data_IF_812747708872
#
_entry.id   IF_812747708872
#
_cell.length_a   1.000
_cell.length_b   1.000
_cell.length_c   1.000
_cell.angle_alpha   90.00
_cell.angle_beta   90.00
_cell.angle_gamma   90.00
#
_symmetry.space_group_name_H-M   'P 1'
#
loop_
_entity.id
_entity.type
_entity.pdbx_description
1 polymer ?
#
# COMPACT_ATOMS: atom_id res chain seq x y z
N UNK A 1 19.39 -11.67 0.74
CA UNK A 1 18.98 -12.21 -0.47
C UNK A 1 19.74 -11.36 -1.88
N UNK A 2 19.60 -10.64 -2.15
CA UNK A 2 20.56 -9.35 -2.98
C UNK A 2 21.54 -9.58 -2.65
N UNK A 3 22.66 -9.30 -1.85
CA UNK A 3 23.61 -9.40 -1.84
C UNK A 3 24.40 -10.55 -2.53
N UNK A 4 23.98 -11.26 -2.71
CA UNK A 4 24.00 -12.57 -3.48
C UNK A 4 24.37 -12.78 -5.29
N UNK A 5 23.75 -11.48 -5.64
CA UNK A 5 23.50 -11.68 -7.46
C UNK A 5 25.06 -11.64 -7.62
N UNK A 6 25.23 -10.30 -7.61
CA UNK A 6 27.04 -9.38 -7.88
C UNK A 6 28.13 -11.11 -7.41
N UNK A 7 28.22 -11.41 -6.39
CA UNK A 7 29.28 -12.62 -6.50
C UNK A 7 28.73 -13.71 -7.31
N UNK A 8 27.54 -14.12 -8.08
CA UNK A 8 26.87 -14.60 -8.28
C UNK A 8 27.04 -14.77 -10.06
N UNK A 9 27.07 -13.71 -10.47
CA UNK A 9 26.90 -12.91 -11.48
C UNK A 9 28.66 -13.06 -11.98
N UNK A 10 29.49 -12.30 -10.97
CA UNK A 10 30.94 -12.75 -11.21
C UNK A 10 31.40 -14.14 -11.14
N UNK A 11 31.19 -14.85 -10.37
CA UNK A 11 31.40 -15.97 -9.99
C UNK A 11 31.11 -17.30 -11.27
N UNK A 12 30.13 -17.00 -12.26
CA UNK A 12 29.81 -17.83 -12.70
C UNK A 12 29.27 -17.36 -14.00
N UNK A 13 29.67 -15.82 -14.17
CA UNK A 13 29.98 -15.26 -15.67
C UNK A 13 28.76 -15.29 -16.56
N UNK A 14 27.74 -15.55 -15.64
CA UNK A 14 27.01 -14.77 -16.13
C UNK A 14 26.16 -13.18 -16.61
N UNK A 15 25.08 -13.31 -17.31
CA UNK A 15 25.02 -11.67 -17.92
C UNK A 15 24.29 -11.14 -16.77
N UNK A 16 23.34 -11.49 -17.02
CA UNK A 16 22.08 -10.82 -14.93
C UNK A 16 21.32 -12.02 -14.18
N UNK A 17 21.59 -11.89 -13.17
CA UNK A 17 20.56 -11.96 -12.65
C UNK A 17 19.20 -11.75 -11.71
N UNK A 18 17.70 -11.66 -12.10
CA UNK A 18 16.85 -11.19 -11.64
C UNK A 18 16.06 -12.32 -10.48
N UNK A 19 15.36 -11.84 -9.06
CA UNK A 19 14.56 -12.48 -8.07
C UNK A 19 13.12 -11.80 -8.52
N UNK A 20 11.76 -12.34 -9.15
CA UNK A 20 10.90 -12.07 -9.10
C UNK A 20 9.85 -12.60 -8.13
N UNK A 21 9.27 -11.89 -7.46
CA UNK A 21 8.14 -12.02 -5.96
C UNK A 21 7.05 -11.77 -6.77
N UNK A 22 6.19 -12.81 -6.62
CA UNK A 22 4.91 -12.56 -6.58
C UNK A 22 4.33 -11.69 -5.48
N UNK A 23 2.96 -11.49 -5.73
CA UNK A 23 2.39 -10.68 -4.66
C UNK A 23 1.96 -11.55 -3.47
N UNK A 24 1.98 -10.97 -2.16
CA UNK A 24 2.06 -12.14 -1.24
C UNK A 24 0.80 -12.21 -0.86
N UNK A 25 -0.21 -11.20 -1.42
CA UNK A 25 -1.84 -11.81 -0.88
C UNK A 25 -2.72 -11.83 -2.57
N UNK A 26 -2.02 -12.50 -3.17
CA UNK A 26 -2.58 -12.77 -4.45
C UNK A 26 -2.54 -14.70 -3.92
N UNK A 27 -3.70 -15.01 -4.16
CA UNK A 27 -4.07 -16.53 -3.83
C UNK A 27 -4.36 -17.31 -5.29
N UNK A 28 -3.95 -16.96 -6.19
CA UNK A 28 -3.24 -17.77 -7.52
C UNK A 28 -2.59 -18.81 -7.60
N UNK A 29 -2.70 -19.83 -8.18
CA UNK A 29 -1.32 -21.05 -8.46
C UNK A 29 -0.22 -20.64 -9.30
N UNK A 30 -0.72 -19.27 -9.94
CA UNK A 30 0.55 -18.52 -10.97
C UNK A 30 1.30 -17.78 -10.21
N UNK A 31 0.86 -17.25 -9.04
CA UNK A 31 1.50 -15.93 -8.12
C UNK A 31 2.84 -16.92 -7.45
N UNK A 32 3.80 -16.95 -7.97
CA UNK A 32 5.43 -17.34 -7.49
C UNK A 32 6.47 -16.63 -7.30
N UNK A 33 7.18 -16.55 -6.47
CA UNK A 33 8.37 -16.64 -6.51
C UNK A 33 9.48 -17.29 -7.70
N UNK A 34 10.02 -16.25 -8.51
CA UNK A 34 10.96 -17.07 -9.70
C UNK A 34 12.45 -16.27 -9.39
N UNK A 35 13.54 -17.01 -9.82
CA UNK A 35 14.89 -16.97 -10.20
C UNK A 35 15.28 -16.80 -11.53
N UNK A 36 15.12 -15.85 -12.29
CA UNK A 36 15.58 -15.31 -14.07
C UNK A 36 17.31 -15.49 -13.85
N UNK A 37 17.88 -16.22 -14.64
CA UNK A 37 19.51 -16.36 -14.59
C UNK A 37 19.68 -15.88 -16.04
N UNK A 38 20.01 -14.77 -16.56
CA UNK A 38 20.53 -15.00 -18.83
C UNK A 38 22.07 -14.73 -18.38
N UNK A 39 22.75 -15.81 -19.34
CA UNK A 39 24.29 -15.77 -19.69
C UNK A 39 24.12 -17.11 -21.41
N UNK A 40 25.53 -16.90 -21.52
CA UNK A 40 25.91 -17.41 -22.86
C UNK A 40 26.30 -18.81 -22.53
N UNK A 41 26.52 -19.01 -21.49
CA UNK A 41 26.96 -20.79 -21.21
C UNK A 41 25.73 -21.49 -20.02
N UNK A 42 24.91 -22.18 -20.70
CA UNK A 42 23.78 -23.21 -19.99
C UNK A 42 23.98 -23.81 -18.77
N UNK A 43 25.14 -24.34 -18.92
CA UNK A 43 26.01 -24.80 -17.44
C UNK A 43 26.28 -23.83 -16.27
N UNK A 44 26.34 -22.65 -16.56
CA UNK A 44 26.53 -21.15 -15.75
C UNK A 44 25.56 -21.10 -14.93
N UNK A 45 24.77 -21.09 -16.50
CA UNK A 45 22.97 -20.26 -16.29
C UNK A 45 21.89 -21.01 -14.92
N UNK A 46 22.16 -22.59 -15.53
CA UNK A 46 21.97 -23.80 -14.39
C UNK A 46 22.44 -23.41 -13.07
N UNK A 47 23.88 -23.65 -13.26
CA UNK A 47 24.30 -23.94 -11.51
C UNK A 47 24.28 -22.43 -10.76
N UNK A 48 24.41 -21.09 -10.89
CA UNK A 48 23.60 -19.99 -10.72
C UNK A 48 22.16 -20.15 -10.09
N UNK A 49 21.26 -20.24 -11.23
CA UNK A 49 20.19 -20.74 -10.52
C UNK A 49 19.64 -21.48 -9.45
N UNK A 50 20.00 -22.62 -9.86
CA UNK A 50 19.71 -23.54 -8.53
C UNK A 50 20.41 -23.00 -7.42
N UNK A 51 21.84 -22.38 -7.37
CA UNK A 51 22.28 -22.04 -6.02
C UNK A 51 21.56 -20.86 -5.09
N UNK A 52 21.22 -19.68 -6.27
CA UNK A 52 20.09 -18.60 -5.73
C UNK A 52 18.65 -19.23 -5.14
N UNK A 53 17.83 -20.00 -5.90
CA UNK A 53 17.20 -20.65 -6.04
C UNK A 53 16.53 -21.41 -4.32
N UNK A 54 17.68 -22.30 -4.17
CA UNK A 54 17.85 -22.97 -3.27
C UNK A 54 18.94 -22.27 -1.93
N UNK A 55 19.28 -21.17 -2.28
CA UNK A 55 19.33 -20.27 -1.24
C UNK A 55 18.10 -19.52 -0.37
N UNK A 56 16.95 -19.18 -1.62
CA UNK A 56 15.64 -18.51 -1.42
C UNK A 56 14.72 -18.95 -0.53
N UNK A 57 14.59 -20.37 -1.17
CA UNK A 57 14.08 -21.76 -0.64
C UNK A 57 14.58 -21.61 0.81
N UNK A 58 16.03 -21.62 1.34
CA UNK A 58 16.19 -21.91 2.88
C UNK A 58 16.23 -20.57 3.83
N UNK A 59 15.90 -19.61 2.89
CA UNK A 59 15.47 -18.11 3.94
C UNK A 59 14.26 -17.66 3.56
N UNK A 60 13.30 -18.49 3.40
CA UNK A 60 11.74 -18.46 3.15
C UNK A 60 10.91 -17.87 4.15
N UNK A 61 11.37 -18.29 5.54
CA UNK A 61 10.74 -18.09 7.33
C UNK A 61 11.59 -16.48 7.37
N UNK A 62 12.21 -16.21 7.31
CA UNK A 62 13.29 -15.27 7.76
C UNK A 62 12.85 -13.44 7.06
N UNK A 63 11.64 -13.69 6.36
CA UNK A 63 11.02 -12.43 5.67
C UNK A 63 10.25 -12.15 6.92
N UNK A 64 10.54 -10.59 6.94
CA UNK A 64 9.65 -9.76 7.76
C UNK A 64 9.38 -8.72 7.50
N UNK A 65 8.28 -8.14 7.83
CA UNK A 65 8.25 -6.75 7.30
C UNK A 65 8.76 -5.58 7.92
N UNK A 66 9.08 -4.66 6.63
CA UNK A 66 10.14 -3.45 7.44
C UNK A 66 9.28 -3.00 8.02
N UNK A 67 8.48 -2.62 8.02
CA UNK A 67 7.36 -1.60 9.20
C UNK A 67 6.67 -2.75 10.46
N UNK A 68 6.36 -2.42 11.54
CA UNK A 68 5.49 -3.22 12.27
C UNK A 68 4.19 -3.02 12.06
N UNK A 69 3.46 -4.15 12.02
CA UNK A 69 2.28 -4.60 11.17
C UNK A 69 1.37 -5.02 12.39
N UNK A 70 0.11 -4.75 12.22
CA UNK A 70 -0.38 -5.14 13.55
C UNK A 70 -2.30 -4.97 12.58
N UNK A 71 -3.48 -5.46 13.21
CA UNK A 71 -4.57 -4.99 13.16
C UNK A 71 -4.80 -3.32 12.86
N UNK A 72 -6.29 -3.04 12.40
CA UNK A 72 -6.92 -1.78 12.38
C UNK A 72 -7.12 -1.29 13.85
N UNK A 73 -7.61 -2.06 14.36
CA UNK A 73 -7.95 -1.86 15.86
C UNK A 73 -7.42 -1.04 16.78
N UNK A 74 -5.74 -1.86 17.32
CA UNK A 74 -4.52 -1.76 17.54
C UNK A 74 -3.66 -0.34 16.65
N UNK A 75 -3.51 -0.57 15.51
CA UNK A 75 -3.07 1.11 14.94
C UNK A 75 -3.88 1.49 15.36
N UNK A 76 -5.32 2.29 15.35
CA UNK A 76 -6.03 3.04 15.98
C UNK A 76 -5.51 3.48 17.34
N UNK A 77 -5.50 2.32 18.37
CA UNK A 77 -4.91 2.67 19.81
C UNK A 77 -4.02 3.20 20.15
N UNK A 78 -2.91 2.52 19.37
CA UNK A 78 -1.64 2.94 19.20
C UNK A 78 -1.22 4.88 18.67
N UNK A 79 -2.05 5.03 17.41
CA UNK A 79 -1.86 6.59 16.84
C UNK A 79 -2.72 6.95 18.06
N UNK A 80 -3.92 6.91 18.68
CA UNK A 80 -4.44 7.83 20.36
C UNK A 80 -3.53 7.50 21.36
N UNK A 81 -2.87 6.89 21.56
CA UNK A 81 -1.56 6.74 22.47
C UNK A 81 -0.41 8.02 22.26
N UNK A 82 -0.01 7.39 20.78
CA UNK A 82 0.90 8.30 20.06
C UNK A 82 0.38 9.66 20.21
N UNK A 83 -0.77 10.10 19.99
CA UNK A 83 -1.17 11.54 20.39
C UNK A 83 -1.29 12.17 21.53
N UNK A 84 -1.43 11.43 22.28
CA UNK A 84 -1.43 11.74 23.92
C UNK A 84 0.13 11.68 24.64
N UNK A 85 1.11 11.42 24.03
CA UNK A 85 2.00 11.43 24.57
C UNK A 85 3.49 12.16 23.73
N UNK A 86 2.69 12.61 22.04
CA UNK A 86 4.07 12.71 21.42
C UNK A 86 4.60 14.40 22.14
N UNK A 87 5.99 13.90 22.25
CA UNK A 87 7.06 15.03 22.11
C UNK A 87 7.24 16.28 20.82
N UNK A 88 7.19 15.23 20.12
CA UNK A 88 7.47 15.96 18.51
C UNK A 88 5.75 15.99 17.59
N UNK A 89 5.96 16.88 16.37
CA UNK A 89 5.05 17.50 15.79
C UNK A 89 4.91 16.16 14.80
N UNK A 90 5.64 15.21 14.19
CA UNK A 90 5.43 13.79 13.14
C UNK A 90 4.11 13.34 13.23
N UNK A 91 3.76 13.26 12.01
CA UNK A 91 2.61 12.45 11.49
C UNK A 91 3.25 10.53 12.55
N UNK A 92 1.85 10.36 12.18
CA UNK A 92 1.47 8.56 12.76
C UNK A 92 0.86 8.49 11.61
N UNK A 93 1.58 7.50 11.14
CA UNK A 93 0.84 7.00 9.75
C UNK A 93 1.09 5.35 9.91
N UNK A 94 -0.68 5.15 9.09
CA UNK A 94 -1.21 3.38 9.14
C UNK A 94 -1.31 3.49 7.70
N UNK A 95 -0.86 2.47 7.37
CA UNK A 95 -0.70 1.72 5.70
C UNK A 95 -1.84 0.70 5.54
N UNK A 96 -2.54 0.63 4.66
CA UNK A 96 -3.62 0.03 4.69
C UNK A 96 -2.80 -1.51 3.59
N UNK A 97 -2.54 -2.60 3.77
CA UNK A 97 -1.67 -3.32 2.83
C UNK A 97 -3.19 -4.19 1.92
N UNK A 98 -4.17 -4.23 2.36
CA UNK A 98 -5.29 -4.96 1.86
C UNK A 98 -5.71 -5.12 0.60
N UNK A 99 -6.41 -3.33 0.14
CA UNK A 99 -6.85 -2.70 -0.74
C UNK A 99 -5.94 -2.00 -1.95
N UNK A 100 -5.11 -2.57 -2.33
CA UNK A 100 -3.73 -1.96 -3.44
C UNK A 100 -4.38 -2.16 -4.72
N UNK A 101 -4.27 -1.09 -5.38
CA UNK A 101 -4.75 -1.07 -6.87
C UNK A 101 -3.17 -1.45 -7.77
N UNK A 102 -2.30 -0.74 -7.05
CA UNK A 102 -0.80 -1.81 -8.08
C UNK A 102 -1.12 -2.92 -7.48
N UNK A 103 -1.67 -3.81 -6.92
CA UNK A 103 -1.58 -5.30 -6.62
C UNK A 103 -2.85 -5.92 -7.04
N UNK A 104 -3.32 -5.44 -8.00
CA UNK A 104 -5.04 -5.67 -8.74
C UNK A 104 -5.84 -5.69 -7.73
N UNK A 105 -6.11 -4.84 -6.37
CA UNK A 105 -7.20 -4.44 -5.39
C UNK A 105 -8.17 -3.39 -6.57
N UNK A 106 -9.32 -3.17 -6.01
CA UNK A 106 -9.90 -2.54 -6.20
C UNK A 106 -9.47 -0.78 -5.92
N UNK A 107 -9.04 -0.54 -4.82
CA UNK A 107 -8.12 1.01 -4.40
C UNK A 107 -9.23 1.35 -3.57
N UNK A 108 -10.74 0.97 -3.70
CA UNK A 108 -11.77 1.75 -3.59
C UNK A 108 -12.64 1.36 -2.02
N UNK A 109 -12.55 0.48 -1.52
CA UNK A 109 -12.98 -0.07 -0.20
C UNK A 109 -13.10 0.25 1.23
N UNK A 110 -14.30 0.82 1.19
CA UNK A 110 -14.54 2.08 2.23
C UNK A 110 -14.54 1.53 3.74
N UNK A 111 -14.46 0.22 4.05
CA UNK A 111 -14.53 -0.49 5.19
C UNK A 111 -13.19 0.10 6.69
N UNK A 112 -12.10 0.23 6.01
CA UNK A 112 -10.99 1.45 7.25
C UNK A 112 -11.57 2.46 7.42
N UNK A 113 -11.74 3.45 6.46
CA UNK A 113 -12.45 4.42 6.47
C UNK A 113 -13.61 4.82 7.48
N UNK A 114 -14.71 4.04 7.06
CA UNK A 114 -15.40 3.26 8.07
C UNK A 114 -14.98 2.97 9.46
N UNK A 115 -14.94 2.20 9.84
CA UNK A 115 -14.12 1.93 10.83
C UNK A 115 -13.45 3.22 11.55
N UNK A 116 -12.68 4.14 10.88
CA UNK A 116 -11.67 5.30 11.41
C UNK A 116 -12.93 6.17 12.15
N UNK A 117 -13.84 6.41 11.35
CA UNK A 117 -14.89 7.77 11.33
C UNK A 117 -15.94 7.02 12.68
N UNK A 118 -16.25 5.57 12.91
CA UNK A 118 -16.49 5.31 14.00
C UNK A 118 -15.89 5.06 15.54
N UNK A 119 -14.58 5.42 14.99
CA UNK A 119 -13.76 5.28 16.34
C UNK A 119 -13.57 5.94 16.92
N UNK A 120 -13.06 5.87 18.05
CA UNK A 120 -12.89 6.98 18.98
C UNK A 120 -11.65 7.86 19.18
N UNK A 121 -10.84 7.61 17.58
CA UNK A 121 -9.95 8.56 17.01
C UNK A 121 -10.14 9.92 16.22
N UNK A 122 -11.83 9.49 16.01
CA UNK A 122 -12.92 11.03 15.44
C UNK A 122 -13.26 11.48 16.55
N UNK A 123 -13.37 10.88 17.84
CA UNK A 123 -13.64 11.75 19.03
C UNK A 123 -12.63 12.83 19.53
N UNK A 124 -11.43 12.48 19.56
CA UNK A 124 -9.93 12.87 19.95
C UNK A 124 -9.87 14.43 19.39
N UNK A 125 -10.06 15.03 20.56
CA UNK A 125 -9.83 16.76 20.10
C UNK A 125 -8.38 17.57 19.32
N UNK A 126 -8.23 17.72 18.51
CA UNK A 126 -6.89 18.33 18.13
C UNK A 126 -6.41 17.38 17.28
N UNK A 127 -5.75 16.59 16.79
CA UNK A 127 -5.38 15.70 15.68
C UNK A 127 -6.29 16.11 14.52
N UNK A 128 -6.18 16.17 13.20
CA UNK A 128 -6.64 16.36 12.36
C UNK A 128 -5.85 14.53 11.75
N UNK A 129 -7.12 13.91 10.71
CA UNK A 129 -7.07 13.22 10.88
C UNK A 129 -6.79 13.41 8.49
N UNK A 130 -6.00 12.73 8.33
CA UNK A 130 -5.95 12.74 6.89
C UNK A 130 -5.99 11.37 6.32
N UNK A 131 -7.33 10.81 5.56
CA UNK A 131 -7.64 9.61 4.80
C UNK A 131 -7.03 10.22 3.08
N UNK A 132 -6.51 9.18 2.57
CA UNK A 132 -5.83 9.57 1.40
C UNK A 132 -6.00 8.61 0.31
N UNK A 133 -6.73 8.60 -1.04
CA UNK A 133 -6.55 7.56 -1.79
C UNK A 133 -7.41 6.97 -1.99
N UNK A 134 -8.60 7.52 -1.62
CA UNK A 134 -9.81 6.95 -2.09
C UNK A 134 -10.66 7.63 -2.94
N UNK A 135 -11.29 7.13 -4.21
CA UNK A 135 -11.91 7.13 -5.42
C UNK A 135 -13.45 8.20 -5.02
N UNK A 136 -13.71 8.89 -5.40
CA UNK A 136 -15.00 9.79 -5.69
C UNK A 136 -15.55 10.43 -6.42
N UNK A 137 -15.68 9.85 -7.57
CA UNK A 137 -16.18 10.67 -8.96
C UNK A 137 -16.95 11.16 -9.05
N UNK A 138 -18.17 10.98 -8.53
CA UNK A 138 -19.82 11.71 -7.42
C UNK A 138 -19.39 13.29 -7.36
N UNK A 139 -18.36 12.69 -6.34
CA UNK A 139 -17.83 13.89 -5.41
C UNK A 139 -17.24 14.88 -6.32
N UNK A 140 -16.34 14.50 -7.17
CA UNK A 140 -15.66 15.54 -8.27
C UNK A 140 -16.19 15.79 -9.38
N UNK A 141 -17.59 15.30 -10.01
CA UNK A 141 -18.68 15.88 -11.07
C UNK A 141 -19.16 16.67 -10.18
N UNK A 142 -19.60 16.58 -9.04
CA UNK A 142 -20.34 17.44 -8.42
C UNK A 142 -19.86 18.97 -8.31
N UNK A 143 -18.21 18.50 -7.88
CA UNK A 143 -17.24 19.77 -7.26
C UNK A 143 -16.96 20.85 -8.90
N UNK A 144 -17.07 20.00 -9.78
CA UNK A 144 -16.96 20.61 -11.04
C UNK A 144 -18.32 21.68 -11.65
N UNK A 145 -19.51 21.46 -11.19
CA UNK A 145 -20.69 22.47 -11.52
C UNK A 145 -20.51 23.24 -9.95
N UNK A 146 -19.96 23.38 -9.28
CA UNK A 146 -19.87 24.12 -7.89
C UNK A 146 -18.99 25.30 -7.98
N UNK A 147 -19.93 26.54 -7.36
CA UNK A 147 -19.04 27.51 -7.15
C UNK A 147 -18.05 27.34 -5.85
N UNK A 148 -16.51 27.85 -6.25
CA UNK A 148 -15.70 28.13 -5.24
C UNK A 148 -16.46 28.60 -3.98
N UNK A 149 -15.89 27.84 -2.70
CA UNK A 149 -16.70 28.36 -1.29
C UNK A 149 -17.87 27.94 -1.28
N UNK A 150 -18.80 27.35 -2.28
CA UNK A 150 -20.28 26.42 -1.90
C UNK A 150 -20.12 25.02 -1.19
N UNK A 151 -21.07 25.03 -1.01
CA UNK A 151 -21.01 23.24 -0.23
C UNK A 151 -20.62 22.48 -1.24
N UNK A 152 -19.94 21.42 -1.45
CA UNK A 152 -20.38 19.97 -2.39
C UNK A 152 -20.67 18.51 -1.64
N UNK A 153 -21.55 18.12 -2.46
CA UNK A 153 -21.76 16.60 -1.69
C UNK A 153 -21.41 15.65 -2.70
N UNK A 154 -21.67 14.23 -2.26
CA UNK A 154 -21.02 13.33 -3.09
C UNK A 154 -20.22 12.13 -2.47
N UNK A 155 -20.85 11.10 -3.42
CA UNK A 155 -20.40 9.62 -2.30
C UNK A 155 -18.64 9.09 -2.89
N UNK A 156 -18.10 8.92 -1.83
CA UNK A 156 -16.57 8.06 -2.21
C UNK A 156 -16.46 6.71 -1.94
N UNK A 157 -15.81 5.96 -2.50
CA UNK A 157 -15.05 4.63 -2.07
C UNK A 157 -16.49 3.96 -2.84
N UNK A 158 -15.98 2.26 -2.56
CA UNK A 158 -16.78 1.39 -2.96
C UNK A 158 -17.83 1.49 -4.44
N UNK A 159 -17.13 1.71 -5.52
CA UNK A 159 -18.23 1.93 -7.01
C UNK A 159 -17.79 0.89 -7.63
N UNK A 160 -16.45 0.34 -7.20
CA UNK A 160 -16.08 -1.51 -7.96
C UNK A 160 -15.92 -2.70 -6.66
N UNK A 161 -15.82 -2.22 -5.80
CA UNK A 161 -16.01 -3.20 -4.18
C UNK A 161 -16.93 -2.86 -3.54
N UNK A 162 -18.18 -2.55 -3.29
CA UNK A 162 -18.78 -2.60 -2.37
C UNK A 162 -19.31 -3.54 -1.22
N UNK A 163 -18.38 -5.13 -1.24
CA UNK A 163 -19.09 -6.28 -0.62
C UNK A 163 -19.09 -5.70 1.21
N UNK A 164 -17.65 -5.14 1.36
CA UNK A 164 -17.69 -4.65 2.87
C UNK A 164 -17.90 -3.75 3.71
N UNK A 165 -17.86 -2.35 3.00
CA UNK A 165 -18.58 -1.62 3.57
C UNK A 165 -19.75 -0.80 2.47
N UNK A 166 -20.65 -0.21 2.42
CA UNK A 166 -21.08 0.80 1.50
C UNK A 166 -20.29 2.05 0.93
N UNK A 167 -20.58 2.99 -0.05
CA UNK A 167 -19.88 4.22 -0.22
C UNK A 167 -20.29 5.11 0.38
N UNK A 168 -19.71 6.02 1.43
CA UNK A 168 -19.42 6.85 2.19
C UNK A 168 -19.85 8.73 1.50
N UNK A 169 -21.01 8.85 1.99
CA UNK A 169 -21.39 10.52 2.21
C UNK A 169 -20.24 11.31 2.47
N UNK A 170 -19.51 11.80 1.10
CA UNK A 170 -18.47 13.04 1.74
C UNK A 170 -19.48 14.83 1.51
N UNK A 171 -19.09 15.12 2.21
CA UNK A 171 -19.75 16.74 2.62
C UNK A 171 -18.01 17.74 2.31
N UNK A 172 -17.94 18.90 1.86
CA UNK A 172 -16.92 19.50 1.84
C UNK A 172 -17.09 20.77 1.09
N UNK A 173 -16.41 21.52 1.29
CA UNK A 173 -16.40 22.90 0.57
C UNK A 173 -15.37 23.37 -0.53
N UNK A 174 -15.74 23.96 -1.74
CA UNK A 174 -15.23 24.07 -3.11
C UNK A 174 -14.11 24.76 -2.44
N UNK A 175 -12.71 24.43 -2.94
CA UNK A 175 -11.09 25.53 -3.00
C UNK A 175 -11.10 26.07 -4.16
N UNK A 176 -10.54 27.04 -3.98
CA UNK A 176 -9.89 27.85 -5.12
C UNK A 176 -8.35 27.01 -5.98
N UNK A 177 -7.97 26.15 -4.72
CA UNK A 177 -6.56 24.81 -5.24
C UNK A 177 -7.10 24.00 -4.33
N UNK A 178 -6.99 22.62 -5.25
CA UNK A 178 -6.71 21.25 -4.67
C UNK A 178 -5.30 21.66 -4.34
N UNK A 179 -4.93 20.97 -3.79
CA UNK A 179 -3.03 20.62 -3.45
C UNK A 179 -2.72 20.21 -4.32
N UNK A 180 -2.27 20.93 -5.58
CA UNK A 180 -1.30 20.52 -6.51
C UNK A 180 0.21 20.29 -5.91
N UNK A 181 0.20 18.66 -5.86
CA UNK A 181 1.42 18.28 -5.91
C UNK A 181 2.20 19.34 -6.74
N UNK A 182 3.00 20.50 -6.01
CA UNK A 182 4.61 20.61 -6.94
C UNK A 182 5.26 19.59 -6.73
N UNK A 183 5.61 18.94 -7.78
CA UNK A 183 6.91 18.41 -8.01
C UNK A 183 7.68 19.13 -8.10
N UNK A 184 9.06 19.30 -7.27
CA UNK A 184 9.87 19.80 -6.82
C UNK A 184 10.77 18.92 -7.71
#
# INVERSE_FOLDING_TARGET
MYGKIDDLVEKYGVIDIGIWTGYAWGDKPRNRAAVVVTGDHKKNVVEATEILADYFWSIRNDFEFVAPTTNLENSIEKAILYLNTRKNKKPFIISDMGDNPTAGGSGDVTWTLNKILNSKLNKVNGPEIIYASIPGPDLIKNALNTKIGDEVSGYVGAVHDDRFSPPILSVSYTHLTLPTSRSV
#
